data_IF_155203951517
#
_entry.id   IF_155203951517
#
_cell.length_a   1.000
_cell.length_b   1.000
_cell.length_c   1.000
_cell.angle_alpha   90.00
_cell.angle_beta   90.00
_cell.angle_gamma   90.00
#
_symmetry.space_group_name_H-M   'P 1'
#
loop_
_entity.id
_entity.type
_entity.pdbx_description
1 polymer ?
#
# COMPACT_ATOMS: atom_id res chain seq x y z
N UNK A 1 24.48 -2.86 10.32
CA UNK A 1 25.65 -2.17 9.04
C UNK A 1 25.61 -2.07 7.72
N UNK A 2 25.56 -0.75 7.02
CA UNK A 2 25.39 -0.63 5.90
C UNK A 2 26.89 -0.41 4.97
N UNK A 3 26.97 -1.26 4.01
CA UNK A 3 28.20 -1.10 3.02
C UNK A 3 27.84 -0.98 1.73
N UNK A 4 28.49 -0.48 0.89
CA UNK A 4 27.82 -0.44 -0.95
C UNK A 4 29.54 -0.88 -1.58
N UNK A 5 28.69 -1.69 -2.62
CA UNK A 5 30.17 -2.02 -3.46
C UNK A 5 29.70 -2.19 -4.48
N UNK A 6 30.55 -1.34 -5.63
CA UNK A 6 29.65 -1.00 -6.89
C UNK A 6 28.31 -0.91 -7.05
N UNK A 7 27.46 -2.02 -7.46
CA UNK A 7 25.37 -1.43 -7.23
C UNK A 7 24.89 -2.28 -6.42
N UNK A 8 25.37 -2.83 -5.67
CA UNK A 8 25.16 -3.40 -4.60
C UNK A 8 25.10 -2.81 -3.04
N UNK A 9 23.84 -2.71 -2.13
CA UNK A 9 23.92 -2.33 -0.94
C UNK A 9 23.87 -3.34 -0.17
N UNK A 10 25.18 -3.61 0.57
CA UNK A 10 24.99 -4.57 1.71
C UNK A 10 24.42 -3.84 3.36
N UNK A 11 23.54 -4.69 3.46
CA UNK A 11 22.73 -4.19 4.87
C UNK A 11 23.03 -5.70 6.02
N UNK A 12 23.34 -5.86 7.00
CA UNK A 12 23.31 -6.41 8.37
C UNK A 12 22.25 -6.20 8.95
N UNK A 13 21.30 -6.92 9.42
CA UNK A 13 20.44 -7.14 10.15
C UNK A 13 20.66 -8.06 11.23
N UNK A 14 19.96 -7.51 12.72
CA UNK A 14 19.99 -8.86 13.37
C UNK A 14 18.77 -10.07 13.31
N UNK A 15 19.32 -11.19 14.70
CA UNK A 15 18.30 -12.38 14.08
C UNK A 15 16.48 -11.95 14.11
N UNK A 16 16.54 -11.00 15.07
CA UNK A 16 15.20 -10.47 15.36
C UNK A 16 14.33 -10.09 13.88
N UNK A 17 15.36 -9.57 13.02
CA UNK A 17 14.28 -9.82 12.02
C UNK A 17 13.90 -10.79 11.13
N UNK A 18 14.29 -11.86 11.35
CA UNK A 18 13.92 -13.68 11.32
C UNK A 18 12.94 -13.84 12.41
N UNK A 19 12.17 -13.48 13.36
CA UNK A 19 11.61 -13.80 14.25
C UNK A 19 10.04 -13.41 13.88
N UNK A 20 9.49 -14.42 13.74
CA UNK A 20 8.10 -14.49 13.00
C UNK A 20 6.96 -14.68 13.72
N UNK A 21 7.69 -14.48 15.05
CA UNK A 21 6.26 -14.99 16.35
C UNK A 21 5.16 -13.72 16.49
N UNK A 22 5.31 -12.68 15.74
CA UNK A 22 4.30 -11.83 15.32
C UNK A 22 3.04 -12.14 14.95
N UNK A 23 3.46 -13.13 14.15
CA UNK A 23 2.16 -13.55 12.74
C UNK A 23 1.87 -14.26 13.02
N UNK A 24 0.33 -14.42 13.61
CA UNK A 24 -0.42 -15.30 14.64
C UNK A 24 -0.63 -16.69 13.60
N UNK A 25 -0.02 -17.77 14.31
CA UNK A 25 -0.19 -18.81 13.80
C UNK A 25 -1.45 -19.50 13.60
N UNK A 26 -2.75 -19.16 13.44
CA UNK A 26 -3.76 -19.35 12.88
C UNK A 26 -4.06 -19.11 11.73
N UNK A 27 -3.09 -17.91 10.77
CA UNK A 27 -3.52 -17.41 9.88
C UNK A 27 -3.21 -18.83 8.80
N UNK A 28 -3.38 -18.74 7.14
CA UNK A 28 -2.88 -19.65 6.26
C UNK A 28 -1.45 -19.63 5.91
N UNK A 29 -0.87 -20.78 5.59
CA UNK A 29 0.76 -20.67 5.12
C UNK A 29 1.08 -19.53 4.25
N UNK A 30 0.17 -19.12 3.20
CA UNK A 30 0.51 -18.48 1.87
C UNK A 30 0.37 -17.06 2.33
N UNK A 31 -0.48 -16.71 3.81
CA UNK A 31 -0.91 -15.32 4.16
C UNK A 31 0.26 -14.88 4.85
N UNK A 32 1.02 -16.10 5.71
CA UNK A 32 1.88 -15.74 6.69
C UNK A 32 2.90 -15.86 5.50
N UNK A 33 3.61 -16.32 4.40
CA UNK A 33 4.48 -15.82 3.77
C UNK A 33 4.29 -14.86 2.64
N UNK A 34 3.40 -14.04 2.49
CA UNK A 34 2.75 -13.36 2.13
C UNK A 34 3.58 -11.65 3.05
N UNK A 35 3.10 -11.72 4.36
CA UNK A 35 3.64 -11.11 5.29
C UNK A 35 5.25 -10.87 5.46
N UNK A 36 5.51 -11.91 5.49
CA UNK A 36 6.86 -12.41 5.33
C UNK A 36 7.78 -11.37 3.86
N UNK A 37 7.36 -12.32 3.08
CA UNK A 37 8.00 -11.42 1.73
C UNK A 37 7.72 -9.65 1.96
N UNK A 38 6.48 -8.90 2.04
CA UNK A 38 6.06 -7.80 2.73
C UNK A 38 7.36 -7.07 3.35
N UNK A 39 7.54 -7.80 4.05
CA UNK A 39 8.44 -7.28 5.12
C UNK A 39 9.93 -7.14 4.92
N UNK A 40 10.12 -8.19 3.93
CA UNK A 40 11.71 -8.22 3.38
C UNK A 40 11.60 -6.97 2.03
N UNK A 41 10.38 -6.75 1.42
CA UNK A 41 10.19 -5.88 0.42
C UNK A 41 10.09 -4.46 0.79
N UNK A 42 9.68 -3.96 2.08
CA UNK A 42 9.57 -3.05 2.85
C UNK A 42 11.17 -2.66 3.03
N UNK A 43 12.32 -3.08 3.49
CA UNK A 43 13.53 -2.96 3.59
C UNK A 43 14.22 -2.58 2.44
N UNK A 44 13.65 -3.46 1.57
CA UNK A 44 14.99 -3.47 0.18
C UNK A 44 14.01 -2.62 -0.89
N UNK A 45 12.92 -1.74 -0.45
CA UNK A 45 12.17 -0.42 -1.09
C UNK A 45 12.68 0.45 -0.59
N UNK A 46 12.81 0.56 0.61
CA UNK A 46 13.12 1.54 1.22
C UNK A 46 14.80 2.13 1.29
N UNK A 47 15.27 1.38 1.19
CA UNK A 47 16.77 1.40 0.93
C UNK A 47 17.17 1.56 -0.62
N UNK A 48 16.68 1.22 -1.50
CA UNK A 48 16.56 1.24 -3.01
C UNK A 48 16.58 2.77 -3.32
N UNK A 49 15.33 3.32 -2.30
CA UNK A 49 15.10 4.91 -2.48
C UNK A 49 15.73 5.75 -1.98
N UNK A 50 15.92 5.43 -0.39
CA UNK A 50 16.68 6.20 0.00
C UNK A 50 18.48 6.75 -0.23
N UNK A 51 18.79 5.60 -0.27
CA UNK A 51 20.30 5.78 -1.28
C UNK A 51 20.39 6.13 -2.50
N UNK A 52 19.13 5.55 -3.76
CA UNK A 52 19.58 5.49 -4.95
C UNK A 52 20.53 4.41 -5.59
N UNK A 53 20.87 3.37 -4.75
CA UNK A 53 21.81 2.24 -5.03
C UNK A 53 20.85 1.37 -5.82
N UNK A 54 20.59 0.41 -6.77
CA UNK A 54 19.52 -0.07 -7.58
C UNK A 54 19.64 -1.70 -6.80
N UNK A 55 20.49 -2.20 -6.08
CA UNK A 55 19.91 -3.42 -5.38
C UNK A 55 20.63 -3.05 -3.45
N UNK A 56 20.41 -4.69 -2.86
CA UNK A 56 20.02 -4.55 -1.67
C UNK A 56 20.23 -5.64 -1.44
N UNK A 57 21.47 -5.95 -1.01
CA UNK A 57 21.88 -7.66 -0.06
C UNK A 57 21.54 -7.48 1.26
N UNK A 58 20.37 -8.10 1.66
CA UNK A 58 20.27 -8.32 3.35
C UNK A 58 21.26 -9.35 3.56
N UNK A 59 21.82 -9.38 4.65
CA UNK A 59 22.45 -10.68 5.83
C UNK A 59 21.81 -10.55 6.99
N UNK A 60 22.05 -11.46 7.62
CA UNK A 60 21.80 -11.39 9.41
C UNK A 60 22.37 -12.11 10.12
N UNK A 61 23.13 -11.52 10.80
CA UNK A 61 23.99 -11.83 12.09
C UNK A 61 23.09 -12.34 13.16
N UNK A 62 23.21 -13.49 12.69
CA UNK A 62 22.61 -14.74 13.88
C UNK A 62 23.53 -14.89 14.96
N UNK A 63 25.13 -14.82 15.52
CA UNK A 63 25.47 -15.24 16.45
C UNK A 63 25.95 -14.06 17.38
N UNK A 64 25.44 -12.02 16.63
CA UNK A 64 25.29 -11.65 17.27
C UNK A 64 26.86 -10.94 17.07
N UNK A 65 27.51 -11.11 16.46
CA UNK A 65 29.14 -10.62 16.49
C UNK A 65 29.60 -10.12 15.40
N UNK A 66 28.87 -9.23 14.74
CA UNK A 66 28.49 -8.36 13.59
C UNK A 66 28.71 -9.16 12.04
N UNK A 67 29.07 -10.34 12.38
CA UNK A 67 28.80 -10.86 10.71
C UNK A 67 28.03 -11.32 10.09
N UNK A 68 27.28 -10.97 8.70
CA UNK A 68 25.95 -11.40 8.40
C UNK A 68 26.38 -12.73 7.28
N UNK A 69 24.87 -13.47 7.62
CA UNK A 69 24.82 -14.83 6.86
C UNK A 69 23.48 -14.09 6.14
N UNK A 70 23.93 -15.01 4.48
CA UNK A 70 22.87 -14.87 4.02
C UNK A 70 21.04 -15.73 4.30
N UNK A 71 19.84 -15.30 4.02
CA UNK A 71 18.94 -15.93 4.56
C UNK A 71 18.50 -16.69 3.40
N UNK A 72 18.17 -17.94 3.79
CA UNK A 72 16.93 -18.98 3.03
C UNK A 72 16.37 -18.40 2.95
N UNK A 73 15.45 -18.84 1.44
CA UNK A 73 14.23 -18.57 0.80
C UNK A 73 13.03 -18.81 1.45
N UNK A 74 12.91 -19.94 1.95
CA UNK A 74 12.18 -20.87 3.37
C UNK A 74 12.28 -20.05 4.17
N UNK A 75 13.08 -19.58 4.93
CA UNK A 75 12.53 -18.12 6.44
C UNK A 75 11.72 -17.05 5.99
N UNK A 76 11.88 -16.62 4.78
CA UNK A 76 11.14 -15.64 4.18
C UNK A 76 10.12 -16.12 3.19
N UNK A 77 9.44 -17.12 3.37
CA UNK A 77 8.08 -17.52 2.56
C UNK A 77 8.55 -17.11 1.12
N UNK A 78 9.60 -17.04 0.55
CA UNK A 78 9.75 -16.80 -1.31
C UNK A 78 10.18 -18.00 -1.92
N UNK A 79 10.54 -19.45 -1.29
CA UNK A 79 10.70 -21.02 -1.67
C UNK A 79 11.30 -21.72 -1.01
N UNK A 80 11.20 -23.09 -1.31
CA UNK A 80 11.67 -23.65 -0.21
C UNK A 80 13.30 -24.06 -0.66
N UNK A 81 13.83 -23.87 -1.43
CA UNK A 81 15.71 -24.03 -1.25
C UNK A 81 16.05 -22.64 -1.88
N UNK A 82 17.31 -22.61 -1.56
CA UNK A 82 18.42 -21.34 -2.02
C UNK A 82 18.49 -20.40 -0.59
N UNK A 83 19.09 -19.65 -1.26
CA UNK A 83 19.11 -18.28 -0.16
C UNK A 83 18.96 -17.10 -1.41
N UNK A 84 18.04 -15.67 -0.53
CA UNK A 84 17.98 -14.69 -0.77
C UNK A 84 19.30 -14.05 -1.50
N UNK A 85 19.02 -13.46 -2.85
CA UNK A 85 20.00 -12.73 -3.69
C UNK A 85 20.07 -11.01 -3.57
N UNK A 86 20.95 -10.34 -4.14
CA UNK A 86 20.75 -9.10 -4.46
C UNK A 86 19.33 -8.70 -4.92
N UNK A 87 18.24 -8.20 -4.10
CA UNK A 87 16.98 -7.65 -4.69
C UNK A 87 17.00 -6.39 -4.83
N UNK A 88 16.47 -5.89 -6.11
CA UNK A 88 15.99 -4.68 -6.89
C UNK A 88 14.62 -4.45 -6.03
N UNK A 89 13.91 -3.06 -6.13
CA UNK A 89 12.84 -2.60 -5.53
C UNK A 89 11.47 -3.62 -6.50
N UNK A 90 10.78 -3.69 -6.16
CA UNK A 90 9.52 -4.22 -6.69
C UNK A 90 8.46 -3.11 -6.15
N UNK A 91 8.08 -2.56 -7.32
CA UNK A 91 7.04 -1.76 -7.45
C UNK A 91 5.62 -2.52 -7.21
N UNK A 92 5.11 -3.66 -7.52
CA UNK A 92 3.72 -3.98 -7.08
C UNK A 92 3.75 -4.67 -5.84
N UNK A 93 4.47 -4.43 -5.07
CA UNK A 93 4.65 -4.51 -3.87
C UNK A 93 4.46 -3.33 -2.82
N UNK A 94 4.67 -2.12 -3.37
CA UNK A 94 4.36 -0.68 -3.18
C UNK A 94 3.01 0.13 -3.11
N UNK A 95 2.54 0.41 -2.18
CA UNK A 95 1.08 0.98 -2.25
C UNK A 95 1.44 2.02 -3.19
N UNK A 96 1.57 2.19 -4.53
CA UNK A 96 1.84 3.20 -4.91
C UNK A 96 -0.02 4.17 -4.97
N UNK A 97 0.01 5.29 -5.72
CA UNK A 97 -0.83 5.78 -5.55
C UNK A 97 -2.06 5.35 -6.46
N UNK A 98 -1.79 4.35 -7.33
CA UNK A 98 -2.90 3.94 -8.48
C UNK A 98 -3.38 2.61 -7.76
N UNK A 99 -2.66 2.41 -6.94
CA UNK A 99 -3.04 0.67 -6.43
C UNK A 99 -3.75 0.99 -4.88
N UNK A 100 -3.59 2.57 -4.39
CA UNK A 100 -4.45 2.70 -3.09
C UNK A 100 -5.96 3.07 -3.89
N UNK A 101 -5.57 3.85 -4.83
CA UNK A 101 -7.13 4.49 -5.63
C UNK A 101 -7.97 2.90 -6.04
N UNK A 102 -7.32 2.37 -6.62
CA UNK A 102 -8.10 0.92 -6.87
C UNK A 102 -8.60 0.08 -5.59
N UNK A 103 -7.71 0.53 -4.54
CA UNK A 103 -8.37 -0.14 -3.18
C UNK A 103 -9.38 0.55 -3.06
N UNK A 104 -9.34 1.62 -2.59
CA UNK A 104 -10.62 2.27 -2.13
C UNK A 104 -11.98 2.10 -2.96
N UNK A 105 -11.80 2.50 -4.42
CA UNK A 105 -12.80 2.27 -5.16
C UNK A 105 -13.33 0.39 -4.99
N UNK A 106 -12.50 -0.58 -4.74
CA UNK A 106 -12.85 -1.78 -4.21
C UNK A 106 -14.11 -1.78 -2.91
N UNK A 107 -13.67 -0.97 -2.24
CA UNK A 107 -13.63 -1.74 -0.64
C UNK A 107 -15.45 -0.16 -0.50
N UNK A 108 -15.48 0.45 -1.46
CA UNK A 108 -16.60 1.88 -1.66
C UNK A 108 -17.56 0.72 -2.64
N UNK A 109 -16.94 0.16 -3.54
CA UNK A 109 -18.03 -0.62 -4.46
C UNK A 109 -18.62 -1.83 -3.41
N UNK A 110 -17.93 -2.65 -2.43
CA UNK A 110 -17.80 -4.01 -2.10
C UNK A 110 -18.50 -3.16 -0.80
N UNK A 111 -18.83 -1.75 0.06
CA UNK A 111 -19.25 -1.23 0.79
C UNK A 111 -18.83 -1.72 2.07
N UNK A 112 -17.10 -1.86 2.21
CA UNK A 112 -16.29 -1.87 3.05
C UNK A 112 -15.99 -0.74 3.53
N UNK A 113 -17.02 0.40 3.69
CA UNK A 113 -16.91 1.57 4.61
C UNK A 113 -15.79 1.96 5.50
N UNK A 114 -15.86 0.74 6.56
CA UNK A 114 -15.07 0.72 7.62
C UNK A 114 -13.32 0.97 6.68
N UNK A 115 -12.95 -0.46 5.91
CA UNK A 115 -11.89 0.01 5.12
C UNK A 115 -11.65 1.40 4.39
N UNK A 116 -12.73 1.93 4.14
CA UNK A 116 -12.73 3.45 3.12
C UNK A 116 -12.47 4.26 4.17
N UNK A 117 -12.56 4.43 5.23
CA UNK A 117 -12.13 5.17 6.59
C UNK A 117 -10.90 5.47 6.60
N UNK A 118 -9.83 4.29 6.79
CA UNK A 118 -8.82 4.14 7.07
C UNK A 118 -7.99 4.84 6.01
N UNK A 119 -8.47 4.75 4.65
CA UNK A 119 -7.92 6.22 3.74
C UNK A 119 -8.25 7.24 3.49
N UNK A 120 -9.04 7.80 4.56
CA UNK A 120 -9.49 8.90 4.67
C UNK A 120 -8.33 10.14 5.48
N UNK A 121 -7.78 10.63 4.17
CA UNK A 121 -6.81 11.84 4.75
C UNK A 121 -7.41 13.12 5.88
N UNK A 122 -6.15 13.01 7.07
CA UNK A 122 -6.77 13.70 8.33
C UNK A 122 -7.06 15.22 7.67
N UNK A 123 -6.51 15.73 7.15
CA UNK A 123 -6.41 16.99 6.37
C UNK A 123 -7.13 17.85 7.80
N UNK A 124 -7.72 19.33 7.60
CA UNK A 124 -8.28 19.85 9.01
C UNK A 124 -9.50 19.06 9.52
N UNK A 125 -8.95 18.99 10.47
CA UNK A 125 -10.01 18.06 11.67
C UNK A 125 -11.60 18.05 11.51
N UNK A 126 -11.80 19.67 10.75
CA UNK A 126 -13.43 19.85 10.58
C UNK A 126 -13.97 19.33 9.03
N UNK A 127 -12.89 18.89 8.40
CA UNK A 127 -13.60 18.41 7.12
C UNK A 127 -13.55 16.59 6.79
N UNK A 128 -12.88 15.91 8.11
CA UNK A 128 -12.55 14.72 8.24
C UNK A 128 -14.07 14.33 9.38
N UNK A 129 -15.23 13.43 9.02
CA UNK A 129 -15.91 12.92 9.85
C UNK A 129 -15.73 12.17 10.90
N UNK A 130 -16.44 11.84 11.59
CA UNK A 130 -16.14 10.74 12.59
C UNK A 130 -16.37 9.28 12.02
N UNK A 131 -15.52 8.12 11.69
CA UNK A 131 -16.01 6.94 11.70
C UNK A 131 -17.63 6.48 11.44
N UNK A 132 -18.23 6.73 12.66
CA UNK A 132 -19.51 6.48 12.55
C UNK A 132 -20.31 7.73 11.40
N UNK A 133 -20.22 8.71 11.62
CA UNK A 133 -20.85 9.63 10.66
C UNK A 133 -20.36 9.39 8.96
N UNK A 134 -19.38 8.80 8.98
CA UNK A 134 -18.43 8.70 7.07
C UNK A 134 -19.59 7.19 6.87
N UNK A 135 -19.49 6.41 7.80
CA UNK A 135 -20.23 5.00 7.47
C UNK A 135 -21.61 5.38 7.70
N UNK A 136 -22.69 6.12 8.12
CA UNK A 136 -23.80 6.42 8.09
C UNK A 136 -24.20 7.28 7.33
N UNK A 137 -23.02 8.09 6.69
CA UNK A 137 -23.34 9.06 5.39
C UNK A 137 -23.11 8.30 4.18
N UNK A 138 -22.53 7.41 4.09
CA UNK A 138 -22.50 6.64 3.30
C UNK A 138 -23.77 5.30 2.85
N UNK A 139 -24.32 4.80 4.23
CA UNK A 139 -25.63 3.91 3.86
C UNK A 139 -27.01 4.71 3.77
N UNK A 140 -26.74 6.35 4.34
CA UNK A 140 -28.05 6.60 3.69
C UNK A 140 -27.87 7.71 2.35
N UNK A 141 -26.62 7.51 1.65
CA UNK A 141 -26.86 8.44 0.23
C UNK A 141 -27.45 8.08 -0.75
N UNK A 142 -28.16 6.45 -0.28
CA UNK A 142 -28.60 5.79 -1.38
C UNK A 142 -27.63 5.14 -2.82
N UNK A 143 -26.47 6.29 -3.09
CA UNK A 143 -25.74 6.17 -3.66
C UNK A 143 -24.73 5.26 -4.10
N UNK A 144 -24.71 4.05 -5.11
CA UNK A 144 -23.25 2.78 -4.81
C UNK A 144 -22.84 3.07 -6.14
N UNK A 145 -21.29 3.09 -5.54
CA UNK A 145 -20.18 2.98 -7.35
C UNK A 145 -20.93 1.24 -7.56
N UNK A 146 -21.15 1.16 -8.79
CA UNK A 146 -21.42 0.32 -9.80
C UNK A 146 -20.13 -0.54 -10.57
N UNK A 147 -19.51 0.38 -11.26
CA UNK A 147 -18.41 -0.03 -11.75
C UNK A 147 -17.18 1.53 -11.88
N UNK A 148 -16.09 0.60 -11.56
CA UNK A 148 -14.86 1.84 -11.35
C UNK A 148 -13.26 1.50 -12.48
N UNK A 149 -12.88 2.02 -13.37
CA UNK A 149 -11.56 1.66 -13.25
C UNK A 149 -11.23 3.06 -13.27
N UNK A 150 -9.55 2.80 -12.91
CA UNK A 150 -8.36 3.64 -12.91
C UNK A 150 -7.55 3.54 -14.38
N UNK A 151 -7.32 4.87 -15.00
CA UNK A 151 -7.12 4.96 -16.46
C UNK A 151 -5.85 5.21 -16.80
N UNK A 152 -5.47 6.50 -16.04
CA UNK A 152 -3.83 7.04 -15.60
C UNK A 152 -4.07 7.95 -14.53
N UNK A 153 -2.81 8.00 -14.02
CA UNK A 153 -2.02 8.65 -13.63
C UNK A 153 -1.19 10.24 -13.81
N UNK A 154 -2.48 10.72 -14.20
CA UNK A 154 -1.77 12.08 -14.52
C UNK A 154 -0.39 13.34 -13.92
N UNK A 155 -0.97 13.49 -12.91
CA UNK A 155 0.68 14.19 -11.55
C UNK A 155 0.77 13.14 -10.79
N UNK A 156 1.60 13.18 -10.11
CA UNK A 156 2.46 13.14 -9.05
C UNK A 156 3.78 13.91 -8.54
N UNK A 157 3.02 14.91 -7.86
CA UNK A 157 3.83 16.21 -7.12
C UNK A 157 5.26 15.68 -6.27
N UNK A 158 6.04 16.49 -6.16
CA UNK A 158 6.98 16.23 -5.11
C UNK A 158 6.87 16.33 -3.43
N UNK A 159 5.41 16.84 -3.72
CA UNK A 159 4.68 17.31 -2.81
C UNK A 159 3.75 16.70 -1.74
N UNK A 160 3.74 15.08 -2.29
CA UNK A 160 3.17 14.02 -2.29
C UNK A 160 1.57 14.18 -2.35
N UNK A 161 1.49 14.60 -3.78
CA UNK A 161 -0.14 14.37 -3.96
C UNK A 161 -0.38 13.84 -5.74
N UNK A 162 -0.93 12.97 -5.76
CA UNK A 162 -1.00 12.45 -7.11
C UNK A 162 -2.68 12.61 -7.72
N UNK A 163 -2.46 12.75 -8.83
CA UNK A 163 -4.20 12.77 -9.41
C UNK A 163 -4.12 12.04 -10.50
N UNK A 164 -5.85 11.38 -10.27
CA UNK A 164 -5.38 9.90 -10.99
C UNK A 164 -7.25 10.25 -11.92
N UNK A 165 -7.40 9.69 -13.17
CA UNK A 165 -8.61 9.48 -13.83
C UNK A 165 -9.05 8.29 -13.93
N UNK A 166 -10.18 8.32 -13.44
CA UNK A 166 -11.28 7.16 -13.03
C UNK A 166 -12.35 7.31 -13.93
N UNK A 167 -12.96 6.42 -14.39
CA UNK A 167 -14.31 6.07 -15.15
C UNK A 167 -14.87 5.18 -14.45
N UNK A 168 -16.38 5.76 -14.18
CA UNK A 168 -17.06 4.83 -12.78
C UNK A 168 -18.94 4.77 -13.56
N UNK A 169 -19.26 4.56 -12.76
CA UNK A 169 -20.76 4.55 -12.87
C UNK A 169 -21.47 4.36 -11.26
N UNK A 170 -21.91 5.29 -11.37
CA UNK A 170 -23.11 5.22 -9.65
C UNK A 170 -24.17 5.08 -10.23
N UNK A 171 -25.20 4.20 -9.02
CA UNK A 171 -26.34 3.74 -9.06
C UNK A 171 -26.85 4.29 -7.87
N UNK A 172 -28.43 5.14 -8.35
CA UNK A 172 -28.66 5.24 -7.00
C UNK A 172 -30.66 4.34 -7.51
N UNK A 173 -31.38 3.73 -6.78
CA UNK A 173 -32.69 2.96 -7.29
C UNK A 173 -32.10 2.09 -8.35
N UNK A 174 -33.25 2.22 -9.72
CA UNK A 174 -32.43 2.11 -11.02
C UNK A 174 -31.86 2.81 -11.91
N UNK A 175 -31.65 4.26 -11.28
CA UNK A 175 -30.54 4.92 -12.04
C UNK A 175 -29.47 5.01 -12.20
N UNK A 176 -28.80 4.78 -13.51
CA UNK A 176 -27.22 4.80 -13.39
C UNK A 176 -26.50 5.56 -14.17
N UNK A 177 -25.69 6.36 -13.53
CA UNK A 177 -25.39 7.54 -14.49
C UNK A 177 -23.33 7.23 -14.53
N UNK A 178 -23.22 7.58 -15.82
CA UNK A 178 -21.84 7.07 -15.91
C UNK A 178 -20.88 8.29 -16.14
N UNK A 179 -19.43 7.77 -15.39
CA UNK A 179 -18.52 9.18 -16.11
C UNK A 179 -17.42 8.47 -16.23
N UNK A 180 -16.73 9.53 -17.15
CA UNK A 180 -15.55 9.45 -18.18
C UNK A 180 -14.67 10.12 -17.26
N UNK A 181 -13.08 9.95 -17.54
CA UNK A 181 -11.91 10.73 -17.33
C UNK A 181 -12.52 11.52 -15.80
N UNK A 182 -13.14 11.09 -14.85
CA UNK A 182 -12.79 11.86 -13.96
C UNK A 182 -11.75 12.47 -12.90
N UNK A 183 -11.43 13.05 -12.43
CA UNK A 183 -10.21 13.12 -12.03
C UNK A 183 -10.16 13.21 -10.26
N UNK A 184 -9.68 12.16 -9.95
CA UNK A 184 -9.67 12.40 -8.26
C UNK A 184 -8.11 12.36 -7.72
N UNK A 185 -8.15 12.61 -6.66
CA UNK A 185 -6.99 13.40 -6.11
C UNK A 185 -6.73 12.30 -4.84
N UNK A 186 -5.76 12.22 -4.50
CA UNK A 186 -4.49 11.53 -3.10
C UNK A 186 -3.59 12.51 -3.05
N UNK A 187 -3.52 12.72 -1.76
CA UNK A 187 -2.63 13.27 -0.87
C UNK A 187 -1.97 12.31 -0.10
N UNK A 188 -0.49 11.77 0.12
CA UNK A 188 0.49 11.10 0.95
C UNK A 188 0.11 12.25 2.43
N UNK A 189 0.00 11.21 3.70
CA UNK A 189 -0.15 11.36 4.69
C UNK A 189 0.42 10.82 5.38
N UNK A 190 2.06 10.67 6.07
CA UNK A 190 2.63 9.76 7.29
C UNK A 190 2.85 8.50 6.31
N UNK A 191 3.79 8.58 5.04
CA UNK A 191 3.69 8.02 3.66
C UNK A 191 2.73 6.87 2.88
N UNK A 192 1.65 6.92 3.54
CA UNK A 192 0.34 6.02 3.42
C UNK A 192 -0.62 7.57 2.15
N UNK A 193 -0.83 6.68 1.12
CA UNK A 193 -1.83 7.61 0.32
C UNK A 193 -3.35 7.80 0.70
N UNK A 194 -3.58 8.76 0.46
CA UNK A 194 -4.90 8.58 1.41
C UNK A 194 -6.00 9.73 0.42
N UNK A 195 -7.78 9.67 0.41
CA UNK A 195 -8.02 10.63 -0.24
C UNK A 195 -8.91 11.67 0.34
N UNK A 196 -9.15 13.04 0.22
CA UNK A 196 -9.87 13.88 1.26
C UNK A 196 -11.20 13.46 1.41
N UNK A 197 -12.32 13.76 2.11
CA UNK A 197 -13.20 13.74 2.62
C UNK A 197 -14.57 14.46 1.39
N UNK A 198 -13.87 15.64 0.89
CA UNK A 198 -14.82 16.33 0.56
C UNK A 198 -14.49 16.07 -1.21
N UNK A 199 -13.41 15.46 -1.42
CA UNK A 199 -12.68 15.00 -3.04
C UNK A 199 -13.92 13.67 -2.90
N UNK A 200 -14.10 12.64 -1.80
CA UNK A 200 -14.75 11.36 -2.00
C UNK A 200 -16.48 11.75 -2.24
N UNK A 201 -16.61 12.83 -1.31
CA UNK A 201 -18.04 13.21 -0.99
C UNK A 201 -18.54 13.86 -2.46
N UNK A 202 -17.56 14.58 -3.46
CA UNK A 202 -17.86 15.54 -5.06
C UNK A 202 -18.13 13.82 -5.56
N UNK A 203 -17.02 13.08 -5.55
CA UNK A 203 -16.85 12.01 -6.25
C UNK A 203 -18.84 10.70 -5.96
N UNK A 204 -18.99 10.93 -5.07
CA UNK A 204 -20.11 10.13 -5.13
C UNK A 204 -21.46 10.83 -4.80
N UNK A 205 -21.36 12.38 -5.35
CA UNK A 205 -22.60 13.26 -6.08
C UNK A 205 -23.45 12.37 -7.10
N UNK A 206 -24.29 12.00 -6.77
CA UNK A 206 -25.06 11.62 -8.54
C UNK A 206 -25.87 12.25 -8.93
#
# INVERSE_FOLDING_TARGET
RLKQEGRVLTVVLSKEFLDWSFIENARPIEESNAVKQLAVYSVINTLVEATGCPQVQILVDREGDGTGQRINLSEIGMGSAGVLEPMGRNAELILSAQKTMEQILSDLKDRNYASVYDYLAYGDEEERPSENMFVSWCQNSGVVLDYFQVTEMLEQSSQGSAMLMVNYSLKQGTALRSHYAYPLRLVQENSVWKIRFSDLEKFMEY
#
